data_IF_370068626282
#
_entry.id   IF_370068626282
#
_cell.length_a   1.000
_cell.length_b   1.000
_cell.length_c   1.000
_cell.angle_alpha   90.00
_cell.angle_beta   90.00
_cell.angle_gamma   90.00
#
_symmetry.space_group_name_H-M   'P 1'
#
loop_
_entity.id
_entity.type
_entity.pdbx_description
1 polymer ?
#
# COMPACT_ATOMS: atom_id res chain seq x y z
N UNK A 1 -11.36 7.84 -5.35
CA UNK A 1 -10.71 7.89 -4.22
C UNK A 1 -10.92 9.64 -4.18
N UNK A 2 -10.12 10.05 -5.28
CA UNK A 2 -10.02 11.93 -5.66
C UNK A 2 -11.43 12.15 -5.71
N UNK A 3 -12.02 11.70 -6.90
CA UNK A 3 -14.18 12.40 -6.63
C UNK A 3 -14.94 12.28 -5.59
N UNK A 4 -14.70 11.27 -4.63
CA UNK A 4 -14.99 10.99 -3.82
C UNK A 4 -15.02 11.83 -2.46
N UNK A 5 -13.67 11.93 -2.29
CA UNK A 5 -13.05 13.32 -1.28
C UNK A 5 -13.25 14.48 -1.88
N UNK A 6 -13.60 15.00 -3.24
CA UNK A 6 -13.58 16.10 -3.41
C UNK A 6 -14.98 16.13 -2.94
N UNK A 7 -16.23 15.18 -3.41
CA UNK A 7 -17.46 15.62 -3.04
C UNK A 7 -17.73 15.74 -1.46
N UNK A 8 -17.35 15.02 -0.77
CA UNK A 8 -16.82 15.13 1.39
C UNK A 8 -16.52 16.16 1.12
N UNK A 9 -15.47 17.20 0.97
CA UNK A 9 -15.03 18.27 1.18
C UNK A 9 -16.15 19.42 0.47
N UNK A 10 -16.59 19.24 0.09
CA UNK A 10 -17.39 20.25 -0.28
C UNK A 10 -19.11 20.30 0.65
N UNK A 11 -19.20 19.40 0.88
CA UNK A 11 -20.40 19.28 1.82
C UNK A 11 -19.40 19.32 3.53
N UNK A 12 -18.38 19.72 3.71
CA UNK A 12 -17.93 20.32 5.04
C UNK A 12 -17.28 18.42 5.60
N UNK A 13 -17.00 17.65 5.26
CA UNK A 13 -16.98 16.58 5.46
C UNK A 13 -15.95 15.88 5.47
N UNK A 14 -15.23 14.95 6.70
CA UNK A 14 -13.70 14.45 6.81
C UNK A 14 -13.63 13.04 5.64
N UNK A 15 -12.51 13.10 5.29
CA UNK A 15 -11.87 11.89 4.42
C UNK A 15 -11.70 11.09 5.48
N UNK A 16 -11.86 9.61 5.58
CA UNK A 16 -11.98 8.54 6.55
C UNK A 16 -11.49 7.28 5.37
N UNK A 17 -10.42 6.79 5.79
CA UNK A 17 -10.23 5.66 5.42
C UNK A 17 -10.10 4.10 6.43
N UNK A 18 -10.89 3.20 6.24
CA UNK A 18 -11.34 2.39 6.88
C UNK A 18 -10.56 1.26 6.74
N UNK A 19 -9.07 0.53 6.84
CA UNK A 19 -8.92 -0.74 6.65
C UNK A 19 -8.10 -1.76 7.84
N UNK A 20 -7.59 -2.67 7.31
CA UNK A 20 -7.58 -4.11 8.48
C UNK A 20 -5.91 -3.68 8.95
N UNK A 21 -5.56 -3.86 9.70
CA UNK A 21 -3.82 -3.82 10.31
C UNK A 21 -3.56 -5.49 9.41
N UNK A 22 -4.40 -6.55 9.38
CA UNK A 22 -3.62 -7.39 9.00
C UNK A 22 -4.88 -7.56 7.25
N UNK A 23 -4.50 -7.65 5.73
CA UNK A 23 -5.40 -7.81 5.02
C UNK A 23 -6.33 -9.46 5.79
N UNK A 24 -7.60 -9.71 5.54
CA UNK A 24 -8.43 -10.75 5.75
C UNK A 24 -7.83 -11.87 4.67
N UNK A 25 -7.61 -11.68 3.38
CA UNK A 25 -7.01 -12.44 3.07
C UNK A 25 -5.14 -13.30 3.08
N UNK A 26 -4.85 -12.69 4.09
CA UNK A 26 -3.45 -12.75 4.88
C UNK A 26 -3.46 -13.91 5.77
N UNK A 27 -4.77 -13.82 6.41
CA UNK A 27 -4.61 -14.70 7.69
C UNK A 27 -4.62 -15.80 7.48
N UNK A 28 -4.60 -16.66 6.36
CA UNK A 28 -5.16 -17.99 6.20
C UNK A 28 -4.04 -18.46 4.93
N UNK A 29 -2.77 -17.60 4.66
CA UNK A 29 -1.89 -17.54 3.79
C UNK A 29 -0.57 -18.01 4.03
N UNK A 30 0.07 -18.41 4.32
CA UNK A 30 1.66 -18.42 4.86
C UNK A 30 2.37 -17.59 3.91
N UNK A 31 1.39 -17.58 2.22
CA UNK A 31 2.50 -16.65 1.16
C UNK A 31 1.50 -15.53 0.63
N UNK A 32 1.04 -14.96 1.32
CA UNK A 32 0.13 -13.63 1.10
C UNK A 32 1.04 -12.28 0.74
N UNK A 33 1.65 -11.60 -0.18
CA UNK A 33 2.74 -10.74 -0.58
C UNK A 33 1.33 -9.59 -0.30
N UNK A 34 1.44 -8.54 0.29
CA UNK A 34 0.77 -7.29 0.03
C UNK A 34 1.85 -6.55 -1.18
N UNK A 35 0.99 -5.46 -1.42
CA UNK A 35 1.52 -4.43 -2.09
C UNK A 35 1.93 -3.04 -1.86
N UNK A 36 1.40 -2.71 -0.36
CA UNK A 36 1.97 -1.91 0.57
C UNK A 36 1.84 -2.21 1.66
N UNK A 37 3.28 -2.14 3.25
CA UNK A 37 2.87 -2.55 4.57
C UNK A 37 1.80 -1.12 4.88
N UNK A 38 1.75 -1.18 6.20
CA UNK A 38 0.61 -0.30 6.55
C UNK A 38 1.40 1.02 6.67
N UNK A 39 3.09 1.42 7.22
CA UNK A 39 3.40 2.45 7.07
C UNK A 39 3.48 3.22 5.54
N UNK A 40 3.54 2.25 4.65
CA UNK A 40 3.82 2.82 3.33
C UNK A 40 2.16 3.43 2.73
N UNK A 41 1.01 2.78 3.31
CA UNK A 41 -0.40 2.86 3.05
C UNK A 41 -0.54 4.27 4.03
N UNK A 42 -0.08 4.51 4.73
CA UNK A 42 -0.08 5.17 5.62
C UNK A 42 0.78 6.92 4.82
N UNK A 43 1.66 6.98 4.44
CA UNK A 43 1.86 7.83 3.24
C UNK A 43 1.33 8.06 2.22
N UNK A 44 0.72 6.82 1.52
CA UNK A 44 0.47 6.81 0.52
C UNK A 44 -1.53 7.61 0.54
N UNK A 45 -1.79 7.54 1.65
CA UNK A 45 -3.23 7.89 1.84
C UNK A 45 -2.93 9.75 2.03
N UNK A 46 -1.66 10.03 3.24
CA UNK A 46 -1.61 11.37 3.85
C UNK A 46 -1.41 12.38 2.33
N UNK A 47 -0.28 11.89 0.99
CA UNK A 47 0.06 12.62 0.03
C UNK A 47 -1.65 12.29 -0.78
N UNK A 48 -2.31 11.49 -0.47
CA UNK A 48 -3.69 11.99 -1.42
C UNK A 48 -4.58 12.60 -0.66
N UNK A 49 -4.67 13.41 0.75
CA UNK A 49 -4.87 14.58 1.16
C UNK A 49 -5.97 14.07 2.37
N UNK A 50 -6.11 12.33 2.79
CA UNK A 50 -7.26 11.71 3.35
C UNK A 50 -6.98 12.34 5.01
N UNK A 51 -7.35 12.63 5.48
CA UNK A 51 -8.29 13.19 6.82
C UNK A 51 -7.67 12.45 7.96
N UNK A 52 -7.49 11.14 7.98
CA UNK A 52 -8.01 10.16 8.96
C UNK A 52 -7.63 8.55 8.23
N UNK A 53 -6.79 8.28 8.72
CA UNK A 53 -7.07 6.44 8.76
C UNK A 53 -7.07 5.77 10.11
N UNK A 54 -7.82 4.81 9.67
CA UNK A 54 -8.02 3.61 10.76
C UNK A 54 -7.68 2.32 10.25
N UNK A 55 -6.98 2.08 11.24
CA UNK A 55 -6.30 0.20 11.23
C UNK A 55 -6.97 -0.77 11.79
N UNK A 56 -8.20 -1.02 11.85
CA UNK A 56 -8.97 -1.93 12.52
C UNK A 56 -8.19 -3.03 12.58
N UNK A 57 -8.23 -4.18 13.82
CA UNK A 57 -7.64 -5.54 14.06
C UNK A 57 -8.49 -6.62 13.53
N UNK A 58 -8.51 -7.35 12.86
CA UNK A 58 -9.18 -8.25 12.04
C UNK A 58 -9.51 -9.03 13.11
N UNK A 59 -10.04 -9.22 14.13
CA UNK A 59 -10.51 -10.11 15.41
C UNK A 59 -11.72 -10.46 14.98
N UNK A 60 -11.58 -11.78 15.56
CA UNK A 60 -13.02 -12.72 15.33
C UNK A 60 -14.16 -12.68 15.53
N UNK A 61 -14.45 -11.27 16.35
CA UNK A 61 -15.25 -10.75 17.30
C UNK A 61 -16.09 -9.67 15.76
N UNK A 62 -15.12 -9.27 15.47
CA UNK A 62 -15.34 -8.60 14.37
C UNK A 62 -15.62 -9.28 13.16
N UNK A 63 -14.91 -10.32 12.99
CA UNK A 63 -15.19 -10.97 11.59
C UNK A 63 -16.89 -11.12 11.42
N UNK A 64 -17.54 -11.66 12.79
CA UNK A 64 -18.88 -12.15 13.10
C UNK A 64 -19.93 -11.01 12.51
N UNK A 65 -19.85 -10.09 13.10
CA UNK A 65 -20.13 -8.85 12.96
C UNK A 65 -21.20 -9.11 11.14
N UNK A 66 -22.88 -8.73 11.42
CA UNK A 66 -23.58 -8.58 10.22
C UNK A 66 -23.04 -7.54 9.66
N UNK A 67 -23.90 -7.31 8.49
CA UNK A 67 -24.02 -6.25 7.32
C UNK A 67 -23.81 -5.25 8.17
N UNK A 68 -25.58 -5.03 8.97
CA UNK A 68 -26.24 -3.76 9.45
C UNK A 68 -25.36 -3.49 10.41
N UNK A 69 -24.72 -4.60 11.59
CA UNK A 69 -24.18 -4.63 12.61
C UNK A 69 -22.77 -3.29 12.62
N UNK A 70 -21.64 -4.27 10.64
CA UNK A 70 -20.59 -3.11 10.97
C UNK A 70 -21.42 -1.69 10.91
N UNK A 71 -22.11 -1.48 9.97
CA UNK A 71 -22.40 0.19 9.33
C UNK A 71 -23.23 1.00 10.89
N UNK A 72 -23.96 0.30 11.61
CA UNK A 72 -24.25 0.88 12.56
C UNK A 72 -22.93 1.03 13.66
N UNK A 73 -22.00 0.16 13.76
CA UNK A 73 -20.68 0.60 14.30
C UNK A 73 -20.25 1.98 13.73
N UNK A 74 -19.98 2.13 12.62
CA UNK A 74 -19.28 3.14 11.78
C UNK A 74 -20.54 4.35 12.32
N UNK A 75 -21.50 4.11 12.09
CA UNK A 75 -22.48 5.44 12.26
C UNK A 75 -22.17 5.87 13.37
N UNK A 76 -22.31 4.92 14.93
CA UNK A 76 -21.93 5.24 16.43
C UNK A 76 -20.95 5.58 16.38
N UNK A 77 -19.65 5.20 15.82
CA UNK A 77 -18.25 5.58 16.29
C UNK A 77 -17.37 6.55 15.84
N UNK A 78 -17.97 7.08 14.67
CA UNK A 78 -17.35 7.64 13.02
C UNK A 78 -18.46 8.77 13.00
N UNK A 79 -19.61 8.65 13.23
CA UNK A 79 -20.93 9.67 12.98
C UNK A 79 -21.05 9.82 11.06
N UNK A 80 -20.55 8.50 10.67
CA UNK A 80 -20.48 8.44 9.17
C UNK A 80 -21.60 9.03 8.29
N UNK A 81 -21.63 10.00 7.19
CA UNK A 81 -22.04 10.81 6.74
C UNK A 81 -22.40 9.73 5.02
N UNK A 82 -21.52 9.53 4.62
CA UNK A 82 -21.35 8.88 3.15
C UNK A 82 -20.39 8.16 3.08
N UNK A 83 -20.76 6.82 2.55
CA UNK A 83 -19.62 5.53 2.63
C UNK A 83 -19.51 5.24 1.03
N UNK A 84 -18.29 5.44 0.72
CA UNK A 84 -18.23 5.29 -0.88
C UNK A 84 -17.44 3.92 -0.91
N UNK A 85 -17.73 3.32 -1.76
CA UNK A 85 -17.56 1.86 -2.30
C UNK A 85 -17.51 1.05 -3.42
N UNK A 86 -16.38 0.36 -3.80
CA UNK A 86 -16.41 -0.06 -4.76
C UNK A 86 -18.12 -1.01 -6.20
N UNK A 87 -17.80 -1.31 -7.07
CA UNK A 87 -19.28 -2.37 -7.34
C UNK A 87 -18.60 -3.82 -6.79
N UNK A 88 -17.77 -3.90 -6.63
CA UNK A 88 -17.01 -4.98 -6.08
C UNK A 88 -17.24 -5.58 -4.28
N UNK A 89 -17.18 -4.64 -3.93
CA UNK A 89 -17.07 -4.49 -2.34
C UNK A 89 -17.89 -5.46 -1.63
N UNK A 90 -17.18 -6.12 -0.43
CA UNK A 90 -18.07 -6.86 0.28
C UNK A 90 -17.90 -6.79 1.70
N UNK A 91 -18.41 -7.05 2.59
CA UNK A 91 -18.47 -6.69 4.34
C UNK A 91 -19.40 -7.25 4.75
N UNK A 92 -19.02 -7.21 6.23
CA UNK A 92 -20.26 -8.60 7.02
C UNK A 92 -19.37 -9.75 7.18
N UNK A 93 -20.04 -10.62 7.60
CA UNK A 93 -20.06 -12.03 8.41
C UNK A 93 -20.15 -12.38 6.88
N UNK A 94 -19.28 -13.98 6.55
CA UNK A 94 -19.29 -14.31 5.28
C UNK A 94 -19.29 -13.76 4.00
N UNK A 95 -18.94 -12.35 4.00
CA UNK A 95 -19.35 -11.16 2.70
C UNK A 95 -20.40 -11.24 2.43
N UNK A 96 -21.36 -11.14 3.38
CA UNK A 96 -23.05 -10.83 3.48
C UNK A 96 -23.36 -9.82 2.62
N UNK A 97 -22.35 -8.60 2.89
CA UNK A 97 -23.43 -7.30 2.33
C UNK A 97 -21.87 -6.83 1.46
N UNK A 98 -23.12 -6.28 0.46
CA UNK A 98 -22.76 -6.03 -0.79
C UNK A 98 -22.46 -4.64 -0.85
N UNK A 99 -22.36 -3.56 -2.11
CA UNK A 99 -23.04 -2.22 -2.62
C UNK A 99 -24.86 -2.69 -2.31
N UNK A 100 -25.51 -3.26 -2.72
CA UNK A 100 -26.63 -2.89 -2.46
C UNK A 100 -27.06 -3.18 -1.17
N UNK A 101 -26.75 -3.83 0.29
CA UNK A 101 -27.00 -3.64 1.41
C UNK A 101 -26.30 -2.56 1.93
N UNK A 102 -25.22 -1.72 1.15
CA UNK A 102 -25.30 -0.41 1.16
C UNK A 102 -26.40 0.68 1.28
N UNK A 103 -26.53 0.27 0.16
CA UNK A 103 -28.11 1.35 -0.64
C UNK A 103 -28.98 1.46 0.25
N UNK A 104 -29.13 -0.09 0.41
CA UNK A 104 -30.48 -0.20 1.28
C UNK A 104 -30.82 0.18 3.01
N UNK A 105 -29.53 0.42 3.35
CA UNK A 105 -29.41 0.52 5.14
C UNK A 105 -28.81 1.41 5.11
N UNK A 106 -28.81 2.94 3.47
CA UNK A 106 -28.82 3.96 3.68
C UNK A 106 -29.39 5.25 4.36
N UNK A 107 -31.01 5.29 3.88
CA UNK A 107 -32.06 5.54 4.78
C UNK A 107 -32.27 5.48 6.34
N UNK A 108 -31.89 4.24 6.27
CA UNK A 108 -32.39 3.72 7.68
C UNK A 108 -31.21 4.40 8.77
N UNK A 109 -29.95 4.09 8.56
CA UNK A 109 -28.95 4.72 9.54
C UNK A 109 -28.23 6.21 9.14
N UNK A 110 -28.85 6.80 7.99
CA UNK A 110 -28.70 7.95 7.73
C UNK A 110 -27.34 8.54 7.34
N UNK A 111 -26.98 7.74 6.36
CA UNK A 111 -25.76 8.17 5.38
C UNK A 111 -25.85 8.02 4.02
N UNK A 112 -24.86 8.77 3.01
CA UNK A 112 -25.26 8.80 1.48
C UNK A 112 -24.42 7.42 1.41
N UNK A 113 -25.10 6.93 0.24
CA UNK A 113 -24.27 5.48 -0.05
C UNK A 113 -23.80 5.61 -1.86
N UNK A 114 -22.32 6.42 -1.96
CA UNK A 114 -22.00 6.69 -2.96
C UNK A 114 -20.93 5.40 -3.52
N UNK A 115 -21.68 4.34 -5.26
CA UNK A 115 -20.91 3.40 -5.37
C UNK A 115 -20.28 3.93 -6.74
N UNK A 116 -18.76 3.46 -6.77
CA UNK A 116 -18.17 3.87 -7.87
C UNK A 116 -17.92 2.29 -8.93
N UNK A 117 -17.76 2.91 -9.73
CA UNK A 117 -17.74 1.66 -10.65
C UNK A 117 -15.92 1.32 -10.65
N UNK A 118 -15.52 0.11 -10.91
CA UNK A 118 -13.99 0.28 -11.33
C UNK A 118 -13.59 0.85 -12.94
N UNK A 119 -11.90 1.11 -12.51
CA UNK A 119 -11.40 1.90 -13.37
C UNK A 119 -10.57 0.57 -14.62
N UNK A 120 -11.00 0.49 -15.82
CA UNK A 120 -10.57 -0.39 -16.66
C UNK A 120 -9.34 0.33 -17.17
N UNK A 121 -8.34 -0.39 -17.99
CA UNK A 121 -7.25 -0.37 -18.50
C UNK A 121 -6.71 -1.72 -19.50
N UNK A 122 -6.89 -1.14 -20.48
CA UNK A 122 -6.81 -1.80 -22.00
C UNK A 122 -7.75 -3.09 -21.73
N UNK A 123 -8.88 -2.89 -21.66
CA UNK A 123 -10.13 -3.61 -21.42
C UNK A 123 -10.52 -4.28 -20.41
N UNK A 124 -9.44 -4.30 -19.57
CA UNK A 124 -8.97 -5.07 -18.18
C UNK A 124 -9.30 -4.16 -16.98
N UNK A 125 -10.60 -4.93 -15.63
CA UNK A 125 -10.33 -3.78 -14.42
C UNK A 125 -9.13 -3.94 -13.81
N UNK A 126 -8.73 -2.61 -13.29
CA UNK A 126 -7.46 -2.14 -12.45
C UNK A 126 -7.55 -3.18 -11.37
N UNK A 127 -6.87 -3.34 -10.57
CA UNK A 127 -7.24 -4.77 -9.62
C UNK A 127 -6.08 -5.19 -8.74
N UNK A 128 -5.75 -5.06 -7.47
CA UNK A 128 -4.86 -5.72 -6.55
C UNK A 128 -3.98 -6.66 -7.14
N UNK A 129 -4.87 -7.54 -7.43
CA UNK A 129 -4.52 -9.24 -8.28
C UNK A 129 -3.55 -8.70 -9.56
N UNK A 130 -3.99 -7.72 -10.54
CA UNK A 130 -3.35 -7.70 -11.58
C UNK A 130 -2.29 -6.99 -11.84
N UNK A 131 -1.89 -5.71 -10.59
CA UNK A 131 -1.10 -5.15 -10.23
C UNK A 131 0.10 -6.22 -9.67
N UNK A 132 -0.43 -6.94 -8.32
CA UNK A 132 0.79 -8.01 -7.96
C UNK A 132 1.32 -8.97 -8.93
N UNK A 133 0.50 -9.07 -10.32
CA UNK A 133 1.26 -9.93 -11.23
C UNK A 133 1.93 -9.59 -12.11
N UNK A 134 1.91 -8.14 -12.38
CA UNK A 134 2.57 -7.08 -13.11
C UNK A 134 3.96 -6.73 -12.33
N UNK A 135 4.03 -6.56 -11.23
CA UNK A 135 5.24 -6.14 -9.96
C UNK A 135 5.98 -7.78 -10.01
N UNK A 136 5.12 -8.87 -9.65
CA UNK A 136 6.35 -10.16 -9.40
C UNK A 136 6.69 -10.55 -11.09
N UNK A 137 6.45 -10.35 -12.32
CA UNK A 137 7.18 -10.53 -13.57
C UNK A 137 7.78 -9.42 -14.15
N UNK A 138 8.18 -8.14 -13.29
CA UNK A 138 9.35 -6.75 -13.06
C UNK A 138 8.74 -6.33 -14.28
N UNK A 139 7.01 -5.79 -14.84
CA UNK A 139 6.65 -5.00 -15.38
C UNK A 139 6.03 -3.77 -14.69
N UNK A 140 7.51 -2.93 -14.03
CA UNK A 140 7.39 -1.78 -13.36
C UNK A 140 6.80 -0.79 -13.89
N UNK A 141 6.80 -0.56 -15.51
CA UNK A 141 6.41 0.86 -15.73
C UNK A 141 4.92 0.45 -15.48
N UNK A 142 4.06 -0.54 -16.22
CA UNK A 142 2.70 -1.12 -16.65
C UNK A 142 2.23 -1.12 -14.90
N UNK A 143 2.81 -1.64 -13.93
CA UNK A 143 2.44 -1.36 -12.47
C UNK A 143 2.08 -0.56 -12.03
N UNK A 144 3.51 0.46 -12.07
CA UNK A 144 3.11 1.66 -11.85
C UNK A 144 1.80 2.70 -12.65
N UNK A 145 1.46 2.41 -14.14
CA UNK A 145 0.63 3.35 -14.56
C UNK A 145 -0.66 2.37 -13.90
N UNK A 146 -0.72 1.29 -13.43
CA UNK A 146 -1.86 0.70 -12.67
C UNK A 146 -2.02 1.25 -11.61
N UNK A 147 -1.20 1.32 -10.63
CA UNK A 147 -0.91 1.97 -9.08
C UNK A 147 -1.67 3.57 -9.51
N UNK A 148 -0.99 4.28 -10.43
CA UNK A 148 -1.03 5.84 -10.32
C UNK A 148 -0.43 6.58 -10.04
N UNK A 149 1.12 5.84 -9.25
CA UNK A 149 1.96 6.58 -8.47
C UNK A 149 3.01 5.06 -8.61
N UNK A 150 4.69 5.26 -8.46
CA UNK A 150 5.53 4.38 -8.55
C UNK A 150 5.47 3.89 -7.58
N UNK A 151 5.64 2.39 -7.53
CA UNK A 151 5.71 1.27 -6.88
C UNK A 151 7.01 1.52 -5.80
N UNK A 152 7.19 1.79 -4.72
CA UNK A 152 8.30 2.03 -3.60
C UNK A 152 7.94 0.89 -2.36
N UNK A 153 9.26 1.33 -1.84
CA UNK A 153 9.32 0.53 -0.62
C UNK A 153 10.13 1.43 0.35
N UNK A 154 9.72 1.75 1.52
CA UNK A 154 10.04 2.72 2.68
C UNK A 154 10.84 1.67 3.49
N UNK A 155 11.90 2.71 4.34
CA UNK A 155 12.24 2.04 5.92
C UNK A 155 13.83 2.42 5.84
N UNK A 156 14.73 2.06 7.18
CA UNK A 156 15.89 2.96 7.19
C UNK A 156 17.14 2.15 6.61
N UNK A 157 18.20 2.91 5.91
CA UNK A 157 19.05 2.36 5.27
C UNK A 157 20.11 1.98 6.10
N UNK A 158 20.00 0.28 6.02
CA UNK A 158 21.12 -0.29 7.22
C UNK A 158 21.92 -0.40 6.01
N UNK A 159 23.33 -0.74 7.32
CA UNK A 159 24.93 -1.04 6.69
C UNK A 159 24.56 -2.24 5.87
N UNK A 160 25.18 -2.40 4.54
CA UNK A 160 25.83 -3.04 3.85
C UNK A 160 27.19 -3.62 4.38
N UNK A 161 27.53 -4.30 3.38
CA UNK A 161 28.90 -4.97 3.56
C UNK A 161 30.79 -3.54 2.91
N UNK A 162 29.70 -2.13 2.73
CA UNK A 162 30.35 -1.28 2.70
C UNK A 162 31.92 -1.36 1.59
N UNK A 163 31.41 -2.18 0.79
CA UNK A 163 32.21 -2.54 -1.28
C UNK A 163 32.04 -1.35 -1.43
N UNK A 164 30.84 -0.66 -1.70
CA UNK A 164 30.75 0.38 -2.28
C UNK A 164 31.16 1.43 -2.16
N UNK A 165 31.00 1.70 -0.61
CA UNK A 165 32.08 3.25 -0.34
C UNK A 165 33.58 2.76 -0.47
N UNK A 166 34.04 1.69 -0.51
CA UNK A 166 36.00 1.84 -0.82
C UNK A 166 36.07 2.10 -2.14
N UNK A 167 34.84 1.85 -3.04
CA UNK A 167 35.27 2.25 -4.59
C UNK A 167 34.36 3.76 -4.85
N UNK A 168 34.15 5.18 -4.17
CA UNK A 168 33.40 5.79 -4.25
C UNK A 168 31.88 5.59 -4.36
N UNK A 169 31.51 4.17 -4.25
CA UNK A 169 29.80 4.54 -4.57
C UNK A 169 29.11 4.12 -3.34
N UNK A 170 28.37 4.86 -2.52
CA UNK A 170 27.63 4.67 -1.06
C UNK A 170 26.56 4.03 -1.36
N UNK A 171 26.07 3.07 -1.49
CA UNK A 171 25.07 2.62 -1.25
C UNK A 171 24.05 2.31 0.21
N UNK A 172 23.02 2.37 0.32
CA UNK A 172 21.80 1.99 1.31
C UNK A 172 21.34 0.81 0.87
N UNK A 173 21.20 -0.10 2.36
CA UNK A 173 20.92 -1.16 1.76
C UNK A 173 19.69 -0.93 2.65
N UNK A 174 18.45 -2.05 2.31
CA UNK A 174 16.78 -1.99 3.09
C UNK A 174 16.88 -3.46 2.96
N UNK A 175 16.14 -3.91 4.19
CA UNK A 175 15.41 -5.08 4.51
C UNK A 175 13.87 -4.78 4.53
N UNK A 176 13.33 -4.98 3.40
CA UNK A 176 11.66 -4.91 3.69
C UNK A 176 11.36 -6.63 4.64
N UNK A 177 9.92 -6.00 4.97
CA UNK A 177 9.00 -6.86 5.66
C UNK A 177 9.00 -8.09 4.89
N UNK A 178 8.92 -9.08 5.07
CA UNK A 178 8.78 -10.60 5.10
C UNK A 178 7.79 -10.58 3.63
N UNK A 179 6.55 -10.33 4.18
CA UNK A 179 5.55 -10.10 3.05
C UNK A 179 4.99 -9.15 2.34
N UNK A 180 6.09 -8.15 2.42
CA UNK A 180 6.08 -7.13 1.31
C UNK A 180 6.76 -7.64 -0.38
N UNK A 181 5.87 -7.41 -0.70
CA UNK A 181 5.93 -7.68 -2.34
C UNK A 181 7.20 -7.13 -2.97
N UNK A 182 8.22 -7.66 -3.62
CA UNK A 182 9.01 -7.12 -4.37
C UNK A 182 9.25 -7.85 -5.82
N UNK A 183 9.69 -6.87 -6.46
CA UNK A 183 9.64 -7.29 -8.27
C UNK A 183 10.72 -8.46 -8.18
N UNK A 184 10.80 -8.93 -9.02
CA UNK A 184 12.58 -10.19 -9.35
C UNK A 184 13.65 -9.61 -9.03
N UNK A 185 14.06 -10.74 -8.77
CA UNK A 185 15.86 -10.46 -9.10
C UNK A 185 16.32 -9.94 -10.23
N UNK A 186 17.03 -8.60 -9.87
CA UNK A 186 17.67 -8.15 -11.01
C UNK A 186 18.03 -6.42 -10.37
N UNK A 187 18.16 -6.07 -11.68
CA UNK A 187 19.04 -4.14 -11.60
C UNK A 187 17.39 -3.35 -12.11
N UNK A 188 17.15 -2.44 -11.17
CA UNK A 188 16.49 -1.23 -11.44
C UNK A 188 16.29 0.00 -11.24
N UNK A 189 16.05 0.73 -12.24
CA UNK A 189 15.99 2.05 -12.31
C UNK A 189 15.39 2.55 -11.33
N UNK A 190 15.85 3.57 -10.18
CA UNK A 190 14.76 4.04 -9.16
C UNK A 190 14.58 5.58 -9.28
N UNK A 191 13.90 5.99 -8.35
CA UNK A 191 14.16 7.67 -8.04
C UNK A 191 13.85 7.43 -6.15
N UNK A 192 14.77 7.89 -5.11
CA UNK A 192 14.61 7.78 -4.29
C UNK A 192 14.78 9.40 -3.59
N UNK A 193 13.73 9.31 -1.91
CA UNK A 193 13.89 10.42 -1.69
C UNK A 193 14.34 10.12 -0.22
N UNK A 194 15.32 10.94 -0.17
CA UNK A 194 16.35 10.85 1.16
C UNK A 194 16.34 12.12 1.62
N UNK A 195 15.95 12.46 3.30
CA UNK A 195 16.60 13.51 3.76
C UNK A 195 15.78 14.79 3.33
N UNK A 196 14.84 14.73 2.51
CA UNK A 196 13.29 15.53 1.72
C UNK A 196 13.91 16.03 0.69
N UNK A 197 15.32 15.29 0.08
CA UNK A 197 15.55 15.47 -1.32
C UNK A 197 15.31 14.59 -2.59
N UNK A 198 15.36 14.08 -3.65
CA UNK A 198 14.77 13.77 -4.82
C UNK A 198 16.28 13.60 -5.06
N UNK A 199 16.90 12.08 -5.53
CA UNK A 199 17.92 11.27 -6.02
C UNK A 199 17.69 10.44 -7.36
N UNK A 200 17.93 10.44 -8.02
CA UNK A 200 17.75 9.16 -9.27
C UNK A 200 19.30 7.97 -8.95
N UNK A 201 18.61 6.82 -9.17
CA UNK A 201 19.44 5.58 -8.49
C UNK A 201 19.30 4.80 -9.41
N UNK A 202 19.81 3.61 -8.75
CA UNK A 202 20.07 2.37 -9.18
C UNK A 202 19.38 1.54 -8.24
N UNK A 203 18.26 0.52 -8.32
CA UNK A 203 18.72 -0.93 -7.14
C UNK A 203 18.76 -1.69 -7.34
N UNK A 204 19.82 -3.32 -6.73
CA UNK A 204 19.60 -3.99 -6.87
C UNK A 204 19.11 -5.00 -5.98
N UNK A 205 17.82 -5.81 -6.63
CA UNK A 205 16.70 -6.61 -5.82
C UNK A 205 17.29 -8.14 -5.79
N UNK A 206 17.96 -8.96 -4.44
CA UNK A 206 18.42 -9.96 -4.52
C UNK A 206 18.63 -10.27 -2.98
N UNK A 207 19.27 -11.39 -2.79
CA UNK A 207 19.35 -12.01 -1.43
C UNK A 207 20.91 -12.06 -1.35
N UNK A 208 20.86 -11.78 -0.07
CA UNK A 208 22.44 -11.87 0.44
C UNK A 208 23.15 -12.96 0.87
N UNK A 209 24.37 -13.71 0.44
CA UNK A 209 24.72 -14.59 1.20
C UNK A 209 24.87 -14.37 2.75
N UNK A 210 24.00 -14.86 3.67
CA UNK A 210 24.62 -14.38 4.79
C UNK A 210 25.36 -15.76 5.50
N UNK A 211 26.51 -16.04 6.51
CA UNK A 211 27.08 -17.01 7.03
C UNK A 211 26.20 -18.35 7.44
N UNK A 212 24.15 -18.04 8.27
CA UNK A 212 24.29 -18.83 8.69
C UNK A 212 23.10 -19.33 7.56
N UNK A 213 23.41 -19.34 6.95
CA UNK A 213 22.45 -20.22 5.47
C UNK A 213 21.05 -19.56 5.37
N UNK A 214 20.50 -18.61 5.56
CA UNK A 214 19.39 -17.47 5.95
C UNK A 214 19.36 -16.74 4.65
N UNK A 215 19.10 -16.94 3.32
CA UNK A 215 19.34 -15.63 2.30
C UNK A 215 18.16 -14.68 2.32
N UNK A 216 17.89 -13.60 3.31
CA UNK A 216 16.68 -13.06 2.77
C UNK A 216 16.64 -11.94 1.53
N UNK A 217 15.78 -11.73 1.31
CA UNK A 217 15.51 -10.78 -0.25
C UNK A 217 15.85 -9.36 0.98
N UNK A 218 16.80 -8.74 -0.13
CA UNK A 218 16.92 -7.05 0.08
C UNK A 218 16.68 -5.86 -1.10
N UNK A 219 16.94 -5.10 -1.02
CA UNK A 219 17.26 -4.17 -1.54
C UNK A 219 18.32 -3.10 -1.57
N UNK A 220 19.17 -3.42 -1.92
CA UNK A 220 20.90 -2.92 -2.60
C UNK A 220 20.21 -1.18 -3.13
N UNK A 221 20.57 0.11 -2.90
CA UNK A 221 20.25 1.33 -3.80
C UNK A 221 21.35 1.84 -3.49
N UNK A 222 21.96 2.52 -4.88
CA UNK A 222 23.18 3.38 -5.48
C UNK A 222 22.05 4.55 -5.25
N UNK A 223 22.55 5.51 -5.23
CA UNK A 223 22.24 7.26 -5.14
C UNK A 223 22.94 7.82 -6.23
N UNK A 224 23.06 8.44 -6.87
CA UNK A 224 23.59 9.06 -7.93
C UNK A 224 23.81 10.71 -7.50
N UNK A 225 25.05 11.39 -7.37
CA UNK A 225 25.20 12.28 -6.80
C UNK A 225 24.48 12.63 -5.67
N UNK A 226 24.72 11.61 -4.84
CA UNK A 226 24.92 11.98 -3.23
C UNK A 226 25.89 11.32 -2.26
N UNK A 227 26.34 12.31 -1.93
CA UNK A 227 27.68 11.76 -0.61
C UNK A 227 27.67 11.49 0.97
N UNK A 228 26.17 11.73 1.48
CA UNK A 228 26.08 11.89 2.25
C UNK A 228 25.46 10.20 3.04
N UNK A 229 25.57 10.17 4.38
CA UNK A 229 25.31 8.96 5.13
C UNK A 229 23.82 8.68 5.42
N UNK A 230 23.24 7.69 4.64
CA UNK A 230 22.10 7.11 4.93
C UNK A 230 21.52 6.19 5.97
N UNK A 231 22.88 5.75 6.91
CA UNK A 231 22.72 4.33 7.77
C UNK A 231 21.54 5.14 8.45
N UNK A 232 20.70 3.97 9.09
CA UNK A 232 19.69 4.58 10.42
C UNK A 232 18.52 5.61 9.77
N UNK A 233 18.80 6.63 8.65
CA UNK A 233 17.54 7.35 8.35
C UNK A 233 16.61 6.69 7.01
N UNK A 234 15.60 7.07 7.48
CA UNK A 234 14.31 6.48 6.28
C UNK A 234 14.47 7.06 5.13
N UNK A 235 14.51 6.44 4.06
CA UNK A 235 14.23 6.66 2.36
C UNK A 235 13.69 5.82 1.87
N UNK A 236 12.35 6.08 1.24
CA UNK A 236 12.10 6.04 0.22
C UNK A 236 12.50 5.94 -1.04
N UNK A 237 12.44 4.37 -1.96
CA UNK A 237 12.80 4.21 -2.80
C UNK A 237 11.89 3.77 -3.90
N UNK A 238 11.61 4.17 -5.18
CA UNK A 238 10.84 4.25 -6.02
C UNK A 238 11.02 3.79 -7.19
N UNK A 239 10.39 2.37 -7.58
CA UNK A 239 10.98 1.54 -9.18
C UNK A 239 10.22 2.15 -9.99
N UNK A 240 11.31 2.51 -10.78
CA UNK A 240 10.43 3.06 -12.33
C UNK A 240 10.59 2.03 -13.48
N UNK A 241 12.09 0.90 -13.57
CA UNK A 241 11.71 0.03 -14.28
C UNK A 241 12.60 -0.65 -14.62
#
# INVERSE_FOLDING_TARGET
LMEAMQKGKEQGLKCVIFTFDIPPKAIHKDTYNVLSTNEEKAHIFAEAGVDYLIECPFTDDFRQLSPYAFLQMLKEKINVKMIVAGTDFHFGYQRAGSFRELQQYADDLGYEAVIVKKKQYKGEDISSTRIRKEIAEGNMEEANYLLGYSYFLTGPGLHGNEIGRTIGIPTANQRPEEFKLLPPKGVYAVEILAEGKQYDGISNVGCKPTIEGVNPMGVETFLFDYSGNLYGKDIKVSFLK
#
